data_IF_057530559673
#
_entry.id   IF_057530559673
#
_cell.length_a   1.000
_cell.length_b   1.000
_cell.length_c   1.000
_cell.angle_alpha   90.00
_cell.angle_beta   90.00
_cell.angle_gamma   90.00
#
_symmetry.space_group_name_H-M   'P 1'
#
loop_
_entity.id
_entity.type
_entity.pdbx_description
1 polymer ?
#
# COMPACT_ATOMS: atom_id res chain seq x y z
N UNK A 1 -32.16 -46.04 -41.33
CA UNK A 1 -31.35 -44.46 -41.10
C UNK A 1 -30.48 -44.59 -39.85
N UNK A 2 -29.40 -44.42 -40.55
CA UNK A 2 -28.35 -44.09 -39.61
C UNK A 2 -27.92 -42.98 -39.61
N UNK A 3 -27.45 -42.56 -37.99
CA UNK A 3 -26.50 -41.46 -37.81
C UNK A 3 -25.35 -41.87 -36.81
N UNK A 4 -23.73 -41.32 -36.75
CA UNK A 4 -22.84 -41.76 -36.38
C UNK A 4 -22.30 -41.23 -35.48
N UNK A 5 -21.12 -41.82 -35.10
CA UNK A 5 -20.25 -41.71 -34.00
C UNK A 5 -19.42 -40.26 -33.83
N UNK A 6 -18.76 -39.82 -32.47
CA UNK A 6 -17.89 -39.17 -32.34
C UNK A 6 -18.20 -38.11 -31.45
N UNK A 7 -17.56 -37.37 -30.05
CA UNK A 7 -16.39 -37.73 -30.00
C UNK A 7 -15.74 -37.61 -28.36
N UNK A 8 -14.90 -38.28 -27.37
CA UNK A 8 -14.10 -38.18 -26.12
C UNK A 8 -13.71 -36.39 -26.76
N UNK A 9 -13.81 -35.87 -25.50
CA UNK A 9 -12.47 -35.08 -25.62
C UNK A 9 -12.69 -34.41 -23.56
N UNK A 10 -11.28 -34.67 -23.07
CA UNK A 10 -10.96 -34.03 -22.02
C UNK A 10 -10.33 -32.37 -22.26
N UNK A 11 -10.84 -31.16 -21.34
CA UNK A 11 -9.83 -30.83 -20.86
C UNK A 11 -10.38 -29.50 -20.24
N UNK A 12 -10.15 -29.01 -19.49
CA UNK A 12 -9.68 -27.61 -18.23
C UNK A 12 -10.76 -27.27 -17.50
N UNK A 13 -10.75 -27.42 -16.15
CA UNK A 13 -10.80 -26.64 -15.26
C UNK A 13 -10.35 -25.19 -15.84
N UNK A 14 -11.36 -24.47 -15.92
CA UNK A 14 -11.40 -22.99 -16.25
C UNK A 14 -12.14 -22.69 -14.74
N UNK A 15 -12.02 -22.05 -13.67
CA UNK A 15 -12.61 -22.07 -12.63
C UNK A 15 -12.96 -20.68 -12.67
N UNK A 16 -14.54 -20.45 -12.49
CA UNK A 16 -14.70 -19.32 -11.72
C UNK A 16 -14.94 -18.06 -12.26
N UNK A 17 -15.73 -17.66 -13.09
CA UNK A 17 -16.46 -16.92 -13.05
C UNK A 17 -17.40 -16.74 -11.60
N UNK A 18 -16.54 -15.91 -10.76
CA UNK A 18 -17.65 -15.52 -9.68
C UNK A 18 -16.88 -14.27 -9.75
N UNK A 19 -17.76 -13.28 -10.47
CA UNK A 19 -18.32 -11.91 -9.28
C UNK A 19 -18.82 -12.16 -8.36
N UNK A 20 -17.42 -11.99 -7.29
CA UNK A 20 -17.68 -11.53 -6.38
C UNK A 20 -16.76 -9.82 -6.01
N UNK A 21 -17.64 -9.00 -5.92
CA UNK A 21 -16.93 -7.77 -5.25
C UNK A 21 -16.31 -8.75 -4.17
N UNK A 22 -15.10 -9.17 -4.06
CA UNK A 22 -13.71 -8.94 -3.79
C UNK A 22 -13.49 -7.52 -3.56
N UNK A 23 -13.80 -7.40 -1.72
CA UNK A 23 -13.78 -5.84 -1.29
C UNK A 23 -11.90 -5.84 -1.27
N UNK A 24 -11.45 -5.27 -2.83
CA UNK A 24 -9.87 -4.81 -2.34
C UNK A 24 -10.00 -4.09 -1.57
N UNK A 25 -9.95 -4.70 0.06
CA UNK A 25 -8.90 -3.73 1.02
C UNK A 25 -8.40 -3.03 0.13
N UNK A 26 -8.35 -1.71 -0.34
CA UNK A 26 -7.92 -0.76 -1.34
C UNK A 26 -5.83 -0.70 -0.72
N UNK A 27 -5.14 -0.87 -1.33
CA UNK A 27 -4.06 -0.78 -0.77
C UNK A 27 -3.26 0.11 -1.01
N UNK A 28 -3.23 0.96 -0.32
CA UNK A 28 -2.05 2.14 -0.24
C UNK A 28 -1.16 2.15 -0.56
N UNK A 29 -0.65 2.91 -2.01
CA UNK A 29 1.32 3.14 -1.82
C UNK A 29 1.91 4.24 -1.38
N UNK A 30 2.51 3.55 -0.17
CA UNK A 30 3.55 4.82 0.51
C UNK A 30 4.53 4.49 0.02
N UNK A 31 5.16 5.77 -0.81
CA UNK A 31 6.65 5.94 -1.16
C UNK A 31 7.24 6.57 -0.13
N UNK A 32 8.50 6.47 0.64
CA UNK A 32 9.30 6.90 1.56
C UNK A 32 10.56 6.80 0.63
N UNK A 33 11.01 8.53 1.33
CA UNK A 33 12.86 8.78 0.31
C UNK A 33 13.41 8.98 2.20
N UNK A 34 14.53 7.91 2.29
CA UNK A 34 15.27 8.19 3.07
C UNK A 34 16.59 7.57 3.31
N UNK A 35 17.50 8.54 3.46
CA UNK A 35 19.50 8.27 2.57
C UNK A 35 19.56 8.39 1.49
N UNK A 36 18.69 9.03 0.46
CA UNK A 36 18.84 8.74 -1.03
C UNK A 36 17.96 7.83 -1.75
N UNK A 37 17.39 6.62 -0.93
CA UNK A 37 16.59 5.80 -1.03
C UNK A 37 15.47 5.98 -1.10
N UNK A 38 14.96 5.45 -2.09
CA UNK A 38 13.42 5.82 -2.32
C UNK A 38 12.60 4.31 -2.15
N UNK A 39 12.10 4.02 -0.82
CA UNK A 39 11.40 2.76 -0.49
C UNK A 39 9.90 2.80 -0.73
N UNK A 40 9.48 1.50 -1.54
CA UNK A 40 7.58 2.14 -1.39
C UNK A 40 7.42 0.99 -0.49
N UNK A 41 6.40 1.17 0.11
CA UNK A 41 5.31 0.45 1.36
C UNK A 41 3.98 0.17 1.14
N UNK A 42 3.47 -1.44 0.77
CA UNK A 42 2.10 -1.28 1.16
C UNK A 42 1.63 -1.52 2.18
N UNK A 43 0.59 -0.37 2.11
CA UNK A 43 -0.33 -0.18 3.69
C UNK A 43 -1.54 -0.39 3.45
N UNK A 44 -2.48 -0.74 4.44
CA UNK A 44 -3.41 -0.74 4.11
C UNK A 44 -4.26 0.62 4.55
N UNK A 45 -5.84 1.51 3.90
CA UNK A 45 -6.03 2.58 4.15
C UNK A 45 -6.44 3.35 5.47
N UNK A 46 -6.57 1.76 6.21
CA UNK A 46 -6.83 1.90 7.59
C UNK A 46 -5.12 2.04 8.67
N UNK A 47 -4.34 2.44 8.54
CA UNK A 47 -3.18 1.96 8.72
C UNK A 47 -3.23 3.46 9.86
N UNK A 48 -3.03 2.60 10.84
CA UNK A 48 -2.72 3.78 12.04
C UNK A 48 -1.01 4.38 12.20
N UNK A 49 -1.18 5.44 12.75
CA UNK A 49 0.42 6.30 12.61
C UNK A 49 1.64 5.35 13.38
N UNK A 50 1.45 4.68 14.43
CA UNK A 50 1.92 3.74 15.27
C UNK A 50 2.51 2.42 14.09
N UNK A 51 1.55 2.22 13.75
CA UNK A 51 2.03 0.91 12.69
C UNK A 51 2.54 1.26 11.48
N UNK A 52 2.44 2.31 10.94
CA UNK A 52 2.87 3.13 10.31
C UNK A 52 4.50 3.17 10.40
N UNK A 53 4.90 3.85 11.25
CA UNK A 53 6.03 3.82 11.80
C UNK A 53 6.71 2.65 12.17
N UNK A 54 5.99 1.64 13.04
CA UNK A 54 7.01 0.31 13.13
C UNK A 54 7.21 -0.24 11.72
N UNK A 55 6.20 -0.71 10.95
CA UNK A 55 6.80 -0.72 9.63
C UNK A 55 7.40 0.04 8.53
N UNK A 56 8.28 1.14 9.10
CA UNK A 56 9.04 1.82 8.52
C UNK A 56 10.18 1.91 9.05
N UNK A 57 10.33 1.77 10.42
CA UNK A 57 11.64 1.46 11.29
C UNK A 57 12.01 0.54 10.89
N UNK A 58 11.06 -1.23 10.74
CA UNK A 58 11.55 -2.46 10.02
C UNK A 58 12.06 -2.42 8.83
N UNK A 59 10.83 -1.95 7.80
CA UNK A 59 11.78 -1.70 6.29
C UNK A 59 13.22 -0.69 6.64
N UNK A 60 13.44 0.65 7.02
CA UNK A 60 14.72 0.97 7.25
C UNK A 60 15.96 0.68 7.97
N UNK A 61 15.15 -0.39 8.65
CA UNK A 61 16.47 -1.35 9.60
C UNK A 61 16.64 -0.17 10.75
N UNK A 62 15.70 0.74 11.36
CA UNK A 62 16.16 1.50 12.56
C UNK A 62 16.54 1.27 13.95
N UNK A 63 17.12 1.70 14.94
CA UNK A 63 17.07 1.65 16.20
C UNK A 63 16.10 2.02 16.87
N UNK A 64 15.80 1.09 17.92
CA UNK A 64 15.05 2.23 18.47
C UNK A 64 14.87 3.18 19.47
N UNK A 65 15.96 3.57 19.29
CA UNK A 65 17.26 4.83 20.11
C UNK A 65 17.09 5.91 19.03
N UNK A 66 16.74 5.56 17.47
CA UNK A 66 16.57 6.68 17.13
C UNK A 66 15.19 7.22 17.05
N UNK A 67 15.16 8.66 16.97
CA UNK A 67 13.93 9.51 16.85
C UNK A 67 13.65 9.32 15.32
N UNK A 68 12.58 8.67 14.71
CA UNK A 68 12.16 9.04 13.73
C UNK A 68 11.33 10.43 13.20
N UNK A 69 11.36 10.88 12.33
CA UNK A 69 10.56 11.87 11.82
C UNK A 69 9.62 11.83 10.96
N UNK A 70 8.71 11.77 10.35
CA UNK A 70 7.91 11.56 9.13
C UNK A 70 7.03 12.79 8.45
N UNK A 71 7.64 13.07 7.34
CA UNK A 71 6.90 14.31 6.58
C UNK A 71 6.50 13.92 5.43
N UNK A 72 5.16 14.03 5.41
CA UNK A 72 4.46 13.76 3.84
C UNK A 72 4.20 15.09 2.98
N UNK A 73 4.94 15.00 1.71
CA UNK A 73 4.54 16.15 0.62
C UNK A 73 3.49 16.09 -0.04
N UNK A 74 2.06 16.77 -0.25
CA UNK A 74 1.18 17.12 -0.70
C UNK A 74 1.86 17.08 -2.15
N UNK A 75 1.08 16.74 -2.68
CA UNK A 75 1.29 16.83 -4.76
C UNK A 75 0.52 17.98 -4.91
N UNK A 76 -0.28 18.33 -4.45
CA UNK A 76 -1.69 18.85 -4.87
C UNK A 76 -0.90 20.45 -4.89
N UNK A 77 -0.66 20.64 -3.46
CA UNK A 77 -0.31 21.93 -2.99
C UNK A 77 1.47 22.39 -2.75
N UNK A 78 2.26 21.32 -3.22
CA UNK A 78 3.74 20.94 -3.09
C UNK A 78 4.38 21.22 -1.37
N UNK A 79 3.52 21.13 -0.46
CA UNK A 79 3.43 21.43 1.02
C UNK A 79 4.36 20.08 1.55
N UNK A 80 5.31 20.38 2.24
CA UNK A 80 5.62 19.44 2.91
C UNK A 80 5.07 19.54 4.57
N UNK A 81 4.30 19.03 5.11
CA UNK A 81 3.63 18.42 5.80
C UNK A 81 4.11 17.57 6.77
N UNK A 82 4.23 17.95 8.34
CA UNK A 82 4.94 16.86 9.67
C UNK A 82 3.64 15.94 9.80
N UNK A 83 3.77 14.63 9.54
CA UNK A 83 3.13 13.33 9.69
C UNK A 83 3.08 12.76 11.18
N UNK A 84 2.42 13.56 12.16
CA UNK A 84 2.81 13.32 14.26
C UNK A 84 1.45 12.56 14.92
N UNK A 85 0.39 12.04 13.68
CA UNK A 85 -0.79 11.79 13.94
C UNK A 85 -1.66 10.80 13.37
N UNK A 86 -2.33 10.07 13.87
CA UNK A 86 -3.50 9.39 12.79
C UNK A 86 -3.95 10.00 11.74
N UNK A 87 -4.49 11.23 12.81
CA UNK A 87 -5.54 12.32 11.93
C UNK A 87 -4.70 12.70 10.89
N UNK A 88 -3.66 13.46 10.79
CA UNK A 88 -2.63 13.37 9.64
C UNK A 88 -2.50 12.34 8.23
N UNK A 89 -2.13 11.09 9.19
CA UNK A 89 -1.94 10.15 8.14
C UNK A 89 -3.81 10.24 7.46
N UNK A 90 -4.50 9.86 8.12
CA UNK A 90 -5.98 9.18 7.64
C UNK A 90 -6.36 10.44 6.68
N UNK A 91 -5.84 11.76 6.89
CA UNK A 91 -6.28 13.03 5.99
C UNK A 91 -5.79 12.98 4.30
N UNK A 92 -4.12 12.39 4.98
CA UNK A 92 -3.27 12.45 3.41
C UNK A 92 -3.83 10.70 3.30
N UNK A 93 -4.17 9.62 3.57
CA UNK A 93 -4.63 8.53 3.08
C UNK A 93 -6.04 8.54 2.05
N UNK A 94 -6.91 9.44 2.98
CA UNK A 94 -8.06 9.66 2.07
C UNK A 94 -8.29 10.60 0.73
N UNK A 95 -7.17 11.41 0.96
CA UNK A 95 -7.30 12.30 -0.36
C UNK A 95 -6.18 11.80 -1.27
N UNK A 96 -5.43 10.72 -1.07
CA UNK A 96 -4.00 11.00 -2.09
C UNK A 96 -4.49 9.00 -2.47
N UNK A 97 -4.21 8.58 -3.24
CA UNK A 97 -3.78 7.32 -4.19
C UNK A 97 -2.73 6.90 -3.40
N UNK A 98 -1.50 7.56 -3.88
CA UNK A 98 -0.05 7.61 -3.57
C UNK A 98 0.57 8.85 -2.31
N UNK A 99 1.20 8.17 -1.38
CA UNK A 99 1.74 9.42 -0.26
C UNK A 99 2.83 9.24 -1.09
N UNK A 100 3.70 10.03 -0.28
CA UNK A 100 5.26 10.78 -0.11
C UNK A 100 5.72 11.08 0.87
N UNK A 101 6.68 10.40 1.96
CA UNK A 101 6.72 10.47 2.86
C UNK A 101 8.40 10.96 2.41
N UNK A 102 8.83 11.73 3.48
CA UNK A 102 10.26 12.04 3.73
C UNK A 102 10.26 11.10 5.34
N UNK A 103 11.45 10.54 5.63
CA UNK A 103 11.80 10.33 6.53
C UNK A 103 13.28 10.71 7.06
N UNK A 104 12.98 11.00 8.18
CA UNK A 104 14.38 11.98 8.89
C UNK A 104 14.73 11.63 9.84
N UNK A 105 15.86 10.92 10.39
CA UNK A 105 16.08 10.53 11.25
C UNK A 105 17.07 11.63 12.43
N UNK A 106 16.38 11.81 13.69
CA UNK A 106 17.78 12.89 14.35
C UNK A 106 18.26 12.16 15.84
#
# INVERSE_FOLDING_TARGET
AGFPATSRQLSNSQQSTSNQPQQQQAVMKVKMYYNGDLIAIRVPPEVDYQQLCDKIRDRLKLSTDDQLQLFYKDEPTGNKLNLMSDSDLDFALQRHEKLLLYVEVV
#
